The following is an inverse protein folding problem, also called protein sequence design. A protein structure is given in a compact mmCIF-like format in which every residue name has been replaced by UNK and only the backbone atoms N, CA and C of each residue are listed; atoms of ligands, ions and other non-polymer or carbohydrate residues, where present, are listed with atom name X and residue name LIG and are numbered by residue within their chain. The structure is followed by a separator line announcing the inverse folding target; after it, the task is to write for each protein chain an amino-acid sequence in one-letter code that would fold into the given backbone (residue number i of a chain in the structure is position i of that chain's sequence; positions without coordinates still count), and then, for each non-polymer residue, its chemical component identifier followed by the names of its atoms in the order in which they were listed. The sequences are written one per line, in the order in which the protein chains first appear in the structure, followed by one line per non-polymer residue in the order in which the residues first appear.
data_IF_763646730436
#
_entry.id   IF_763646730436
#
_cell.length_a   1.000
_cell.length_b   1.000
_cell.length_c   1.000
_cell.angle_alpha   90.00
_cell.angle_beta   90.00
_cell.angle_gamma   90.00
#
_symmetry.space_group_name_H-M   'P 1'
#
loop_
_entity.id
_entity.type
_entity.pdbx_description
1 polymer ?
#
# COMPACT_ATOMS: atom_id res chain seq x y z
N UNK A 1 13.40 11.55 -0.79
CA UNK A 1 14.55 10.52 0.27
C UNK A 1 16.04 11.35 -0.36
N UNK A 2 17.03 11.40 0.66
CA UNK A 2 18.44 11.64 0.04
C UNK A 2 19.44 11.13 1.63
N UNK A 3 19.89 9.72 1.59
CA UNK A 3 20.97 9.03 1.98
C UNK A 3 22.07 8.91 1.46
N UNK A 4 23.41 8.79 2.53
CA UNK A 4 24.90 8.49 2.30
C UNK A 4 24.89 6.81 2.74
N UNK A 5 25.61 6.24 1.74
CA UNK A 5 25.92 4.86 2.49
C UNK A 5 27.68 5.02 3.03
N UNK A 6 28.23 4.23 3.53
CA UNK A 6 26.92 2.75 3.77
C UNK A 6 26.26 2.75 4.44
N UNK A 7 24.76 2.24 4.43
CA UNK A 7 23.64 2.00 5.32
C UNK A 7 22.67 0.77 4.49
N UNK A 8 21.99 0.55 5.15
CA UNK A 8 20.51 -0.20 5.53
C UNK A 8 19.71 0.69 5.58
N UNK A 9 18.81 0.93 4.67
CA UNK A 9 17.53 1.43 4.07
C UNK A 9 16.19 0.84 4.40
N UNK A 10 15.49 1.57 5.22
CA UNK A 10 14.20 0.96 5.30
C UNK A 10 13.01 2.21 5.08
N UNK A 11 11.78 1.72 5.09
CA UNK A 11 10.77 2.77 4.90
C UNK A 11 10.94 3.98 6.02
N UNK A 12 11.15 3.88 7.09
CA UNK A 12 11.78 4.55 8.00
C UNK A 12 12.31 6.03 7.44
N UNK A 13 13.65 6.10 6.64
CA UNK A 13 14.16 6.52 5.95
C UNK A 13 13.37 7.51 5.10
N UNK A 14 12.24 6.99 4.67
CA UNK A 14 11.69 7.92 3.87
C UNK A 14 10.88 9.51 4.66
N UNK A 15 11.36 10.56 4.12
CA UNK A 15 10.47 11.93 4.86
C UNK A 15 9.11 11.89 3.88
N UNK A 16 8.09 12.01 4.59
CA UNK A 16 6.48 12.15 4.29
C UNK A 16 6.31 13.64 4.67
N UNK A 17 5.35 13.97 4.09
CA UNK A 17 4.47 15.36 4.46
C UNK A 17 3.65 14.83 5.65
N UNK A 18 3.47 15.99 6.46
CA UNK A 18 2.55 15.58 7.85
C UNK A 18 1.23 15.52 7.41
N UNK A 19 0.27 15.73 6.18
CA UNK A 19 -0.58 14.56 5.84
C UNK A 19 -0.19 13.52 5.05
N UNK A 20 0.66 12.55 5.36
CA UNK A 20 1.26 11.27 4.75
C UNK A 20 2.24 10.18 5.93
N UNK A 21 1.47 9.17 6.48
CA UNK A 21 1.79 8.44 7.60
C UNK A 21 2.31 7.08 6.38
N UNK A 22 3.25 6.67 6.63
CA UNK A 22 4.21 5.73 6.56
C UNK A 22 3.80 4.24 7.41
N UNK A 23 2.94 3.24 7.51
CA UNK A 23 1.90 2.73 8.05
C UNK A 23 3.47 1.09 8.19
N UNK A 24 4.04 0.90 7.51
CA UNK A 24 4.69 -0.53 7.67
C UNK A 24 6.44 0.32 7.50
N UNK A 25 6.67 1.06 8.45
CA UNK A 25 8.09 1.67 8.64
C UNK A 25 9.87 0.33 8.76
N UNK A 26 9.07 -0.61 8.83
CA UNK A 26 10.38 -1.96 8.34
C UNK A 26 10.47 -2.26 7.04
N UNK A 27 9.76 -2.01 5.94
CA UNK A 27 9.57 -2.54 4.79
C UNK A 27 11.16 -2.11 4.03
N UNK A 28 12.19 -3.04 4.44
CA UNK A 28 13.21 -3.26 3.58
C UNK A 28 13.31 -2.50 1.88
N UNK A 29 13.85 -1.27 1.65
CA UNK A 29 14.14 -0.51 0.42
C UNK A 29 15.38 -1.31 -0.21
N UNK A 30 16.84 -1.19 0.34
CA UNK A 30 18.03 -0.96 -0.51
C UNK A 30 18.97 -1.32 0.69
N UNK A 31 20.05 -1.53 0.51
CA UNK A 31 21.27 -1.65 1.44
C UNK A 31 22.34 -1.30 0.11
N UNK A 32 23.34 0.41 0.69
CA UNK A 32 23.89 0.99 0.03
C UNK A 32 25.11 -0.01 0.63
N UNK A 33 26.15 -0.45 -0.03
CA UNK A 33 27.85 -0.98 0.25
C UNK A 33 28.26 -0.06 0.51
N UNK A 34 28.58 1.12 -0.37
CA UNK A 34 29.34 2.02 -0.80
C UNK A 34 28.99 3.15 -0.22
N UNK A 35 30.21 4.47 -0.34
CA UNK A 35 29.73 5.53 0.49
C UNK A 35 29.36 6.60 -0.49
N UNK A 36 28.32 6.10 -1.10
CA UNK A 36 27.79 6.98 -2.42
C UNK A 36 26.37 7.80 -2.00
N UNK A 37 26.05 9.11 -2.23
CA UNK A 37 24.54 9.99 -1.77
C UNK A 37 23.94 9.35 -2.98
N UNK A 38 22.97 8.81 -2.53
CA UNK A 38 22.11 8.21 -3.21
C UNK A 38 20.39 8.75 -3.18
N UNK A 39 19.99 9.45 -3.86
CA UNK A 39 18.44 10.27 -3.96
C UNK A 39 17.51 9.50 -4.51
N UNK A 40 16.15 9.69 -4.09
CA UNK A 40 14.80 9.28 -4.75
C UNK A 40 13.97 10.24 -4.59
N UNK A 41 13.15 10.57 -5.69
CA UNK A 41 11.55 10.96 -5.31
C UNK A 41 10.90 10.12 -5.50
N UNK A 42 9.79 9.82 -4.44
CA UNK A 42 8.28 9.44 -4.84
C UNK A 42 7.03 10.18 -4.68
N UNK A 43 6.74 10.26 -5.52
CA UNK A 43 5.20 10.18 -6.10
C UNK A 43 4.25 9.84 -5.59
N UNK A 44 3.32 10.19 -4.60
CA UNK A 44 1.71 9.09 -4.25
C UNK A 44 0.91 9.94 -4.62
N UNK A 45 -0.32 9.88 -4.87
CA UNK A 45 -1.61 9.73 -4.91
C UNK A 45 -2.78 8.92 -4.34
N UNK A 46 -4.04 9.83 -3.55
CA UNK A 46 -5.34 8.96 -3.41
C UNK A 46 -5.58 8.26 -4.56
N UNK A 47 -5.98 7.09 -4.70
CA UNK A 47 -6.70 6.60 -6.07
C UNK A 47 -7.84 5.45 -5.64
N UNK A 48 -8.12 4.67 -6.10
CA UNK A 48 -8.96 3.62 -5.70
C UNK A 48 -8.82 2.60 -6.95
N UNK A 49 -9.11 1.09 -6.29
CA UNK A 49 -8.96 0.03 -6.94
C UNK A 49 -7.35 -0.33 -7.36
N UNK A 50 -6.90 -1.27 -8.67
CA UNK A 50 -5.76 -1.05 -9.14
C UNK A 50 -6.08 -0.38 -10.64
N UNK A 51 -4.63 0.35 -10.48
CA UNK A 51 -4.64 1.05 -11.70
C UNK A 51 -2.84 0.66 -12.33
N UNK A 52 -2.85 0.17 -13.64
CA UNK A 52 -1.79 0.27 -13.63
C UNK A 52 -1.45 0.96 -14.95
N UNK A 53 -0.32 1.64 -14.36
CA UNK A 53 0.22 2.98 -14.87
C UNK A 53 0.58 2.55 -16.20
N UNK A 54 0.64 2.98 -17.64
CA UNK A 54 1.14 2.75 -18.67
C UNK A 54 2.43 3.73 -18.66
N UNK A 55 3.62 3.11 -19.27
CA UNK A 55 4.64 4.04 -19.49
C UNK A 55 4.14 5.33 -21.12
N UNK A 56 3.58 6.32 -20.62
CA UNK A 56 3.05 7.63 -21.27
C UNK A 56 4.44 8.34 -21.07
N UNK A 57 5.37 8.49 -22.46
CA UNK A 57 6.85 8.85 -22.41
C UNK A 57 7.01 10.10 -21.08
N UNK A 58 7.27 9.78 -20.15
CA UNK A 58 7.73 10.96 -19.35
C UNK A 58 9.04 11.00 -19.58
N UNK A 59 9.31 12.43 -20.18
CA UNK A 59 10.61 12.77 -20.53
C UNK A 59 11.34 13.38 -19.26
N UNK A 60 10.79 13.65 -18.62
CA UNK A 60 11.32 13.43 -17.05
C UNK A 60 12.61 12.34 -16.51
N UNK A 61 12.31 11.33 -17.04
CA UNK A 61 13.28 9.83 -16.86
C UNK A 61 12.75 9.25 -15.40
N UNK A 62 11.45 9.44 -15.26
CA UNK A 62 10.57 8.98 -14.00
C UNK A 62 9.93 7.59 -14.06
N UNK A 63 10.26 6.47 -13.67
CA UNK A 63 9.58 5.44 -13.66
C UNK A 63 8.45 4.83 -13.46
N UNK A 64 7.07 5.14 -14.12
CA UNK A 64 5.69 4.51 -13.28
C UNK A 64 5.71 3.07 -12.89
N UNK A 65 5.27 3.30 -11.23
CA UNK A 65 4.94 1.89 -10.85
C UNK A 65 3.54 1.83 -10.87
N UNK A 66 3.01 0.18 -10.53
CA UNK A 66 1.87 0.36 -10.56
C UNK A 66 1.50 0.35 -9.12
N UNK A 67 0.50 1.11 -8.83
CA UNK A 67 -0.72 1.28 -7.86
C UNK A 67 -1.67 0.59 -7.38
N UNK A 68 -1.40 0.03 -6.47
CA UNK A 68 -2.89 -0.90 -5.53
C UNK A 68 -2.99 0.05 -4.22
N UNK A 69 -4.37 0.68 -4.89
CA UNK A 69 -5.43 1.51 -4.01
C UNK A 69 -6.47 0.84 -3.50
N UNK A 70 -5.93 -0.29 -2.70
CA UNK A 70 -6.54 -1.26 -2.01
C UNK A 70 -6.68 -1.54 -0.82
N UNK A 71 -7.21 -0.72 0.50
CA UNK A 71 -6.79 -1.33 1.34
C UNK A 71 -6.90 -2.47 2.14
N UNK A 72 -7.89 -2.66 1.36
CA UNK A 72 -8.45 -4.30 1.87
C UNK A 72 -7.82 -5.24 1.47
N UNK A 73 -6.93 -6.19 1.56
CA UNK A 73 -6.45 -7.38 1.25
C UNK A 73 -6.83 -8.54 0.85
N UNK A 74 -8.21 -8.71 1.87
CA UNK A 74 -8.85 -9.98 1.89
C UNK A 74 -9.86 -9.54 2.48
N UNK A 75 -11.02 -10.27 1.78
CA UNK A 75 -12.82 -10.20 2.21
C UNK A 75 -13.36 -11.38 2.43
N UNK A 76 -13.92 -12.09 3.48
CA UNK A 76 -13.94 -13.08 3.76
C UNK A 76 -15.58 -13.27 4.00
N UNK A 77 -16.71 -14.46 3.46
CA UNK A 77 -17.51 -13.78 3.38
C UNK A 77 -18.35 -15.73 3.67
N UNK A 78 -19.49 -15.92 4.31
CA UNK A 78 -20.05 -16.98 4.73
C UNK A 78 -21.87 -16.77 5.14
N UNK A 79 -22.52 -17.71 4.20
CA UNK A 79 -23.67 -17.72 4.62
C UNK A 79 -24.34 -18.93 5.51
N UNK A 80 -25.03 -18.48 5.79
CA UNK A 80 -25.60 -19.59 6.90
C UNK A 80 -27.33 -19.66 6.90
N UNK A 81 -27.61 -20.44 6.78
CA UNK A 81 -28.66 -20.85 6.46
C UNK A 81 -29.73 -21.54 7.72
N UNK A 82 -30.55 -20.70 8.46
CA UNK A 82 -31.23 -21.69 8.97
C UNK A 82 -32.70 -21.94 8.82
N UNK A 83 -33.65 -23.18 9.35
CA UNK A 83 -34.53 -23.78 9.27
C UNK A 83 -35.40 -23.57 10.64
N UNK A 84 -35.93 -22.59 10.49
CA UNK A 84 -37.45 -22.35 11.65
C UNK A 84 -38.27 -22.84 11.13
N UNK A 85 -39.57 -23.48 12.29
CA UNK A 85 -40.38 -23.80 12.20
C UNK A 85 -41.75 -23.65 11.06
N UNK A 86 -41.55 -22.51 10.38
CA UNK A 86 -42.57 -22.03 9.07
C UNK A 86 -41.52 -21.53 8.02
N UNK A 87 -40.62 -21.27 7.98
CA UNK A 87 -39.79 -20.41 6.85
C UNK A 87 -38.06 -20.70 7.15
N UNK A 88 -37.73 -20.66 6.35
CA UNK A 88 -36.14 -20.48 5.89
C UNK A 88 -35.50 -18.76 5.59
N UNK A 89 -34.33 -19.10 6.76
CA UNK A 89 -33.76 -17.71 6.96
C UNK A 89 -32.47 -18.01 6.59
N UNK A 90 -31.63 -16.93 5.58
CA UNK A 90 -30.19 -16.94 5.77
C UNK A 90 -29.56 -15.27 5.91
N UNK A 91 -28.61 -15.56 6.92
CA UNK A 91 -27.74 -14.54 7.45
C UNK A 91 -25.93 -14.49 6.25
N UNK A 92 -26.06 -13.58 6.00
CA UNK A 92 -24.58 -13.11 5.24
C UNK A 92 -23.29 -12.23 6.62
N UNK A 93 -22.44 -13.02 6.65
CA UNK A 93 -21.62 -12.82 7.44
C UNK A 93 -20.34 -12.36 6.91
N UNK A 94 -19.64 -11.15 6.47
CA UNK A 94 -18.66 -10.62 6.24
C UNK A 94 -17.60 -9.90 6.87
N UNK A 95 -16.07 -10.48 6.72
CA UNK A 95 -15.10 -10.03 7.38
C UNK A 95 -14.18 -9.03 6.22
N UNK A 96 -13.79 -8.35 6.65
CA UNK A 96 -12.51 -7.35 5.69
C UNK A 96 -11.08 -7.62 6.66
N UNK A 97 -10.00 -8.12 5.97
CA UNK A 97 -8.83 -7.87 7.18
C UNK A 97 -7.89 -6.24 5.86
N UNK A 98 -7.68 -5.51 7.11
CA UNK A 98 -7.12 -4.21 6.08
C UNK A 98 -5.56 -3.99 7.03
N UNK A 99 -4.81 -3.64 6.66
CA UNK A 99 -3.33 -3.48 6.32
C UNK A 99 -3.02 -1.91 6.63
N UNK A 100 -3.75 -1.21 5.74
CA UNK A 100 -3.41 0.27 6.06
C UNK A 100 -4.71 1.38 6.33
N UNK A 101 -4.34 1.84 7.39
CA UNK A 101 -5.16 2.89 8.08
C UNK A 101 -5.06 4.37 7.08
N UNK A 102 -5.97 4.96 6.54
CA UNK A 102 -5.48 6.01 6.02
C UNK A 102 -6.96 7.48 7.15
N UNK A 103 -6.21 8.29 8.09
CA UNK A 103 -6.16 9.00 8.79
C UNK A 103 -7.05 10.11 8.03
N UNK A 104 -8.34 10.43 8.17
CA UNK A 104 -8.86 11.82 7.01
C UNK A 104 -9.08 13.05 7.76
#
# INVERSE_FOLDING_TARGET
MCVRGPKYITAQDITSPTSVEIVDTTQYIVNLTEPIDWCIELQIKRDRGYRMKFTNDSHDGSYPIDIVSMPVRNANRSIHSYENRNEKQEILLSRKKDECKFNS
#
